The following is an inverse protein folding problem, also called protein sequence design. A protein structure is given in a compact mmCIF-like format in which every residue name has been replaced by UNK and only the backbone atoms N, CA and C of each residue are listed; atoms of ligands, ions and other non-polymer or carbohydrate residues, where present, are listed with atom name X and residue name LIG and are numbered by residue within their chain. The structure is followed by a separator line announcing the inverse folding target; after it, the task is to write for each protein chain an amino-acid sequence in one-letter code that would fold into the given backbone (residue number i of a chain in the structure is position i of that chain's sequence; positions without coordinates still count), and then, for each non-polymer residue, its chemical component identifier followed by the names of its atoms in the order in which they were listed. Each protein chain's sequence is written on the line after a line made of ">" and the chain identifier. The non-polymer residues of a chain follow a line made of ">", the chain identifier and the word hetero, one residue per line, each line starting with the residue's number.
data_IF_897174307150
#
_entry.id   IF_897174307150
#
_cell.length_a   1.000
_cell.length_b   1.000
_cell.length_c   1.000
_cell.angle_alpha   90.00
_cell.angle_beta   90.00
_cell.angle_gamma   90.00
#
_symmetry.space_group_name_H-M   'P 1'
#
loop_
_entity.id
_entity.type
_entity.pdbx_description
1 polymer ?
#
# COMPACT_ATOMS: atom_id res chain seq x y z
N UNK A 1 -37.22 -20.82 30.75
CA UNK A 1 -36.98 -21.28 29.40
C UNK A 1 -37.51 -20.50 28.32
N UNK A 2 -36.87 -20.15 27.50
CA UNK A 2 -37.40 -19.06 26.37
C UNK A 2 -38.16 -19.89 25.14
N UNK A 3 -37.93 -21.64 24.74
CA UNK A 3 -38.34 -22.10 24.20
C UNK A 3 -39.73 -22.64 25.07
N UNK A 4 -39.96 -23.00 26.16
CA UNK A 4 -40.94 -23.42 26.63
C UNK A 4 -42.36 -22.66 25.87
N UNK A 5 -43.11 -23.58 26.28
CA UNK A 5 -44.93 -23.02 25.80
C UNK A 5 -45.05 -21.70 26.67
N UNK A 6 -44.87 -21.40 28.04
CA UNK A 6 -44.85 -20.33 28.66
C UNK A 6 -43.57 -19.58 29.52
N UNK A 7 -43.09 -18.68 28.44
CA UNK A 7 -42.07 -17.86 28.44
C UNK A 7 -41.60 -16.63 29.34
N UNK A 8 -42.60 -16.00 29.69
CA UNK A 8 -42.98 -15.08 30.59
C UNK A 8 -43.27 -15.59 32.02
N UNK A 9 -42.60 -15.31 33.03
CA UNK A 9 -42.31 -16.16 34.68
C UNK A 9 -42.48 -14.61 35.66
N UNK A 10 -43.44 -14.67 36.52
CA UNK A 10 -43.24 -14.01 37.54
C UNK A 10 -42.36 -14.03 38.87
N UNK A 11 -42.00 -14.02 39.70
CA UNK A 11 -40.79 -14.20 40.65
C UNK A 11 -41.80 -15.39 41.91
N UNK A 12 -42.98 -15.39 41.63
CA UNK A 12 -43.91 -16.13 42.39
C UNK A 12 -44.49 -17.77 41.50
N UNK A 13 -43.65 -17.97 40.47
CA UNK A 13 -43.92 -18.92 39.66
C UNK A 13 -45.35 -18.82 38.43
N UNK A 14 -45.86 -18.07 38.71
CA UNK A 14 -47.07 -17.66 37.69
C UNK A 14 -46.54 -17.13 36.13
N UNK A 15 -46.81 -18.50 35.15
CA UNK A 15 -46.36 -18.30 34.05
C UNK A 15 -46.94 -18.13 32.77
N UNK A 16 -46.74 -17.58 32.10
CA UNK A 16 -47.31 -17.16 30.46
C UNK A 16 -47.09 -16.80 29.36
N UNK A 17 -47.34 -16.13 28.45
CA UNK A 17 -46.81 -16.12 26.71
C UNK A 17 -47.55 -15.03 26.02
N UNK A 18 -48.72 -14.38 26.66
CA UNK A 18 -49.17 -13.16 26.09
C UNK A 18 -48.49 -12.10 26.50
N UNK A 19 -49.04 -10.83 26.09
CA UNK A 19 -48.30 -9.82 26.15
C UNK A 19 -48.67 -9.15 27.37
N UNK A 20 -49.76 -9.44 27.95
CA UNK A 20 -50.38 -8.78 29.41
C UNK A 20 -49.20 -9.63 30.36
N UNK A 21 -49.05 -10.82 30.60
CA UNK A 21 -48.24 -11.49 31.07
C UNK A 21 -46.65 -10.96 30.50
N UNK A 22 -45.98 -10.67 29.66
CA UNK A 22 -44.88 -10.23 29.35
C UNK A 22 -44.64 -8.75 29.87
N UNK A 23 -45.15 -7.99 29.84
CA UNK A 23 -45.60 -6.50 30.17
C UNK A 23 -45.79 -6.39 32.17
N UNK A 24 -46.03 -7.38 32.23
CA UNK A 24 -46.02 -6.93 33.71
C UNK A 24 -44.53 -6.44 34.71
N UNK A 25 -45.08 -5.92 35.99
CA UNK A 25 -43.79 -4.85 36.23
C UNK A 25 -42.96 -6.09 36.61
N UNK A 26 -42.76 -7.23 37.21
CA UNK A 26 -41.80 -8.35 37.72
C UNK A 26 -42.14 -9.81 37.22
N UNK A 27 -42.20 -9.20 36.05
CA UNK A 27 -42.21 -10.85 35.28
C UNK A 27 -40.98 -10.67 34.35
N UNK A 28 -40.02 -11.51 34.23
CA UNK A 28 -38.82 -12.21 33.38
C UNK A 28 -39.81 -12.82 32.01
N UNK A 29 -39.37 -12.23 30.89
CA UNK A 29 -39.23 -12.67 29.67
C UNK A 29 -37.89 -13.77 29.28
N UNK A 30 -37.96 -14.75 29.12
CA UNK A 30 -36.94 -15.52 29.00
C UNK A 30 -36.22 -15.10 27.57
N UNK A 31 -37.57 -14.75 27.09
CA UNK A 31 -36.86 -14.38 24.97
C UNK A 31 -35.92 -13.21 25.01
N UNK A 32 -36.37 -12.14 25.67
CA UNK A 32 -35.77 -11.04 25.82
C UNK A 32 -34.44 -11.20 26.91
N UNK A 33 -34.13 -11.59 27.81
CA UNK A 33 -33.24 -12.24 27.99
C UNK A 33 -32.31 -13.06 27.49
N UNK A 34 -32.42 -13.79 26.80
CA UNK A 34 -31.74 -14.72 25.69
C UNK A 34 -31.21 -13.78 24.24
N UNK A 35 -32.31 -12.73 24.29
CA UNK A 35 -31.47 -11.39 23.03
C UNK A 35 -30.42 -10.95 24.02
N UNK A 36 -31.13 -10.81 25.24
CA UNK A 36 -29.70 -9.59 25.95
C UNK A 36 -28.02 -10.40 26.02
N UNK A 37 -28.16 -11.69 25.59
CA UNK A 37 -26.99 -11.81 25.71
C UNK A 37 -26.87 -12.43 24.40
N UNK A 38 -27.47 -12.17 23.31
CA UNK A 38 -26.46 -12.06 21.70
C UNK A 38 -25.85 -10.73 21.19
N UNK A 39 -25.28 -10.84 21.06
CA UNK A 39 -24.37 -9.53 20.30
C UNK A 39 -24.31 -9.25 18.97
N UNK A 40 -25.24 -8.36 18.50
CA UNK A 40 -25.54 -8.58 17.07
C UNK A 40 -24.77 -7.56 16.15
N UNK A 41 -23.94 -7.15 16.64
CA UNK A 41 -23.13 -5.64 15.42
C UNK A 41 -24.10 -4.32 15.62
N UNK A 42 -24.31 -4.23 14.43
CA UNK A 42 -25.38 -3.37 13.96
C UNK A 42 -26.73 -3.92 13.91
N UNK A 43 -26.88 -5.28 13.50
CA UNK A 43 -28.80 -5.74 13.72
C UNK A 43 -29.26 -5.54 14.80
N UNK A 44 -30.40 -6.20 15.14
CA UNK A 44 -31.07 -6.06 16.21
C UNK A 44 -31.73 -7.62 16.53
N UNK A 45 -31.44 -8.05 18.18
CA UNK A 45 -31.72 -9.33 18.04
C UNK A 45 -33.42 -9.28 18.09
N UNK A 46 -33.73 -10.86 17.54
CA UNK A 46 -35.21 -11.21 17.50
C UNK A 46 -35.39 -12.46 17.86
N UNK A 47 -36.39 -12.58 18.30
CA UNK A 47 -36.82 -14.53 18.77
C UNK A 47 -37.57 -14.96 18.01
N UNK A 48 -37.11 -16.18 17.08
CA UNK A 48 -37.79 -16.97 16.00
C UNK A 48 -38.73 -17.97 16.70
N UNK A 49 -39.46 -17.88 16.36
CA UNK A 49 -40.91 -18.80 16.98
C UNK A 49 -40.91 -20.58 16.53
N UNK A 50 -40.39 -20.30 15.09
CA UNK A 50 -39.92 -21.82 13.86
C UNK A 50 -38.88 -22.31 14.59
N UNK A 51 -37.73 -21.72 14.73
CA UNK A 51 -36.51 -21.82 15.52
C UNK A 51 -36.38 -22.43 17.10
N UNK A 52 -36.99 -21.40 17.74
CA UNK A 52 -37.20 -21.84 19.27
C UNK A 52 -35.75 -21.04 19.69
N UNK A 53 -35.01 -19.90 18.78
CA UNK A 53 -34.00 -19.72 19.41
C UNK A 53 -33.83 -17.82 18.72
N UNK A 54 -32.77 -17.36 19.45
CA UNK A 54 -32.68 -15.64 19.47
C UNK A 54 -31.46 -15.79 18.37
N UNK A 55 -31.95 -14.47 17.36
CA UNK A 55 -30.62 -14.42 16.21
C UNK A 55 -30.76 -13.08 16.02
N UNK A 56 -29.97 -12.73 15.51
CA UNK A 56 -29.82 -11.35 14.84
C UNK A 56 -30.23 -11.02 13.59
N UNK A 57 -31.11 -9.98 13.44
CA UNK A 57 -31.11 -9.21 11.80
C UNK A 57 -30.85 -8.53 11.58
N UNK A 58 -29.97 -8.77 10.74
CA UNK A 58 -29.06 -7.11 10.08
C UNK A 58 -30.32 -6.46 9.78
N UNK A 59 -29.82 -4.82 10.01
CA UNK A 59 -30.65 -3.74 9.41
C UNK A 59 -30.72 -3.73 7.73
N UNK A 60 -31.10 -2.81 6.81
CA UNK A 60 -30.41 -2.63 5.66
C UNK A 60 -29.13 -2.11 5.21
N UNK A 61 -28.77 -3.21 4.43
CA UNK A 61 -27.51 -2.63 3.87
C UNK A 61 -26.45 -3.28 4.69
N UNK A 62 -26.33 -3.96 6.23
CA UNK A 62 -25.43 -4.96 6.70
C UNK A 62 -25.96 -6.16 6.31
N UNK A 63 -24.62 -7.03 6.65
CA UNK A 63 -24.34 -8.52 6.43
C UNK A 63 -24.34 -9.25 7.21
N UNK A 64 -24.92 -10.62 7.34
CA UNK A 64 -24.73 -11.23 8.65
C UNK A 64 -23.21 -12.31 8.30
N UNK A 65 -22.35 -12.58 9.24
CA UNK A 65 -21.15 -13.05 9.04
C UNK A 65 -21.83 -14.50 9.52
N UNK A 66 -21.22 -15.56 8.37
CA UNK A 66 -21.63 -16.51 8.60
C UNK A 66 -21.22 -17.58 9.93
N UNK A 67 -20.24 -16.90 10.47
CA UNK A 67 -19.10 -17.66 11.38
C UNK A 67 -19.38 -17.42 12.67
N UNK A 68 -20.04 -15.78 12.63
CA UNK A 68 -20.00 -15.43 13.92
C UNK A 68 -21.92 -14.98 14.42
N UNK A 69 -22.35 -15.27 13.51
CA UNK A 69 -23.95 -14.74 13.14
C UNK A 69 -24.43 -13.40 13.37
N UNK A 70 -22.78 -12.37 13.50
CA UNK A 70 -23.54 -10.77 13.51
C UNK A 70 -23.66 -10.23 12.38
N UNK A 71 -24.32 -8.92 12.70
CA UNK A 71 -24.27 -8.06 11.32
C UNK A 71 -23.41 -6.99 11.41
N UNK A 72 -22.59 -6.95 10.07
CA UNK A 72 -21.69 -6.28 9.94
C UNK A 72 -21.92 -5.23 8.56
N UNK A 73 -21.25 -4.39 8.13
CA UNK A 73 -21.24 -3.55 7.03
C UNK A 73 -20.79 -4.39 6.04
N UNK A 74 -19.63 -4.64 6.05
CA UNK A 74 -19.22 -5.48 4.89
C UNK A 74 -18.56 -7.06 5.50
N UNK A 75 -18.92 -8.30 4.58
CA UNK A 75 -17.75 -8.84 4.97
C UNK A 75 -16.79 -9.97 3.85
N UNK A 76 -16.98 -8.75 2.74
CA UNK A 76 -16.30 -9.03 1.58
C UNK A 76 -16.57 -7.72 1.41
N UNK A 77 -15.43 -7.33 0.07
CA UNK A 77 -15.53 -6.06 -0.61
C UNK A 77 -16.45 -5.80 -1.82
N UNK A 78 -17.07 -6.76 -1.87
CA UNK A 78 -18.03 -6.89 -2.68
C UNK A 78 -19.68 -6.17 -2.40
N UNK A 79 -19.54 -6.34 -1.00
CA UNK A 79 -20.81 -5.55 -0.32
C UNK A 79 -20.55 -4.15 0.07
N UNK A 80 -19.15 -3.48 0.06
CA UNK A 80 -19.06 -2.28 -0.54
C UNK A 80 -19.22 -1.60 -1.35
N UNK A 81 -19.50 -0.23 -2.00
CA UNK A 81 -19.60 0.28 -3.34
C UNK A 81 -17.55 0.11 -4.25
N UNK A 82 -17.66 0.05 -5.26
CA UNK A 82 -16.87 -0.33 -6.40
C UNK A 82 -15.59 1.01 -5.67
N UNK A 83 -15.90 2.12 -5.05
CA UNK A 83 -14.72 2.86 -4.36
C UNK A 83 -14.31 2.49 -3.44
N UNK A 84 -14.83 1.38 -2.38
CA UNK A 84 -14.72 0.92 -1.09
C UNK A 84 -14.52 0.29 -1.22
N UNK A 85 -13.45 -1.12 0.34
CA UNK A 85 -12.99 -1.86 0.14
C UNK A 85 -13.49 -2.37 1.48
N UNK A 86 -13.69 -3.13 2.24
CA UNK A 86 -14.33 -3.78 2.98
C UNK A 86 -12.65 -3.80 4.42
N UNK A 87 -12.54 -3.61 5.52
CA UNK A 87 -11.50 -3.45 6.40
C UNK A 87 -12.52 -3.62 7.58
N UNK A 88 -11.90 -4.65 8.62
CA UNK A 88 -12.21 -5.22 9.86
C UNK A 88 -13.83 -4.90 9.56
N UNK A 89 -14.68 -5.31 9.03
CA UNK A 89 -16.22 -4.92 8.77
C UNK A 89 -16.78 -3.95 8.84
N UNK A 90 -15.98 -2.66 8.27
CA UNK A 90 -16.20 -1.12 7.56
C UNK A 90 -16.63 -1.45 6.54
N UNK A 91 -16.63 -0.57 5.14
CA UNK A 91 -16.47 -0.46 4.25
C UNK A 91 -15.49 1.41 4.22
N UNK A 92 -14.26 1.47 3.45
CA UNK A 92 -13.86 2.78 3.62
C UNK A 92 -13.04 2.73 2.50
N UNK A 93 -12.89 3.90 1.98
CA UNK A 93 -12.00 4.03 0.92
C UNK A 93 -10.29 4.04 1.03
N UNK A 94 -10.21 3.17 0.05
CA UNK A 94 -8.83 2.41 0.05
C UNK A 94 -7.60 3.20 0.38
N UNK A 95 -7.80 4.69 -0.80
CA UNK A 95 -7.02 5.63 -0.62
C UNK A 95 -6.75 6.33 0.32
N UNK A 96 -7.43 6.26 1.36
CA UNK A 96 -6.86 6.97 2.70
C UNK A 96 -5.80 7.13 3.64
N UNK A 97 -4.97 5.61 3.41
CA UNK A 97 -3.63 5.78 3.64
C UNK A 97 -2.85 4.66 2.32
N UNK A 98 -3.15 5.10 1.37
CA UNK A 98 -2.59 4.26 0.45
C UNK A 98 -1.15 5.16 -0.22
N UNK A 99 -1.72 5.76 -0.89
CA UNK A 99 -1.28 7.01 -1.82
C UNK A 99 -0.84 8.17 -1.42
N UNK A 100 -1.63 8.27 0.24
CA UNK A 100 -1.03 9.84 0.82
C UNK A 100 0.34 10.25 0.73
N UNK A 101 1.80 9.22 0.91
CA UNK A 101 2.75 9.74 1.64
C UNK A 101 3.37 10.09 0.71
N UNK A 102 3.40 11.06 -0.47
CA UNK A 102 4.43 11.84 -1.43
C UNK A 102 3.62 12.89 -2.06
N UNK A 103 4.16 13.73 -2.33
CA UNK A 103 3.69 15.04 -2.94
C UNK A 103 3.35 14.63 -4.47
N UNK A 104 1.84 15.29 -5.02
CA UNK A 104 1.80 15.31 -6.37
C UNK A 104 1.34 13.60 -6.87
N UNK A 105 0.69 12.71 -6.10
CA UNK A 105 0.15 11.50 -6.85
C UNK A 105 -1.23 11.74 -6.61
N UNK A 106 -1.80 10.90 -7.53
CA UNK A 106 -3.42 10.53 -7.36
C UNK A 106 -3.89 9.97 -7.22
N UNK A 107 -4.66 9.58 -6.25
CA UNK A 107 -5.60 7.86 -6.04
C UNK A 107 -6.58 7.85 -6.94
N UNK A 108 -6.48 6.79 -7.61
CA UNK A 108 -7.98 6.26 -7.98
C UNK A 108 -8.16 5.04 -7.70
N UNK A 109 -9.51 4.53 -7.31
CA UNK A 109 -10.06 3.29 -6.93
C UNK A 109 -10.63 2.51 -8.19
N UNK A 110 -9.88 1.10 -8.08
CA UNK A 110 -10.34 0.46 -9.17
C UNK A 110 -10.42 -1.06 -8.47
N UNK A 111 -11.73 -1.30 -8.80
CA UNK A 111 -12.27 -3.17 -8.17
C UNK A 111 -11.75 -3.24 -6.44
N UNK A 112 -12.24 -1.56 -5.51
CA UNK A 112 -12.06 -1.74 -4.57
C UNK A 112 -10.51 -1.71 -4.37
N UNK A 113 -9.11 -1.87 -5.17
CA UNK A 113 -8.24 -1.75 -4.98
C UNK A 113 -7.51 -0.21 -5.21
N UNK A 114 -7.08 0.49 -4.00
CA UNK A 114 -6.03 1.76 -4.44
C UNK A 114 -4.91 1.47 -6.07
N UNK A 115 -5.12 2.95 -6.61
CA UNK A 115 -4.18 2.82 -8.05
C UNK A 115 -3.79 4.02 -7.84
N UNK A 116 -2.34 4.08 -7.67
CA UNK A 116 -1.90 5.14 -7.18
C UNK A 116 -0.85 5.81 -8.72
N UNK A 117 -1.32 6.98 -9.40
CA UNK A 117 -0.64 7.44 -10.46
C UNK A 117 0.11 9.08 -10.55
N UNK A 118 1.04 8.97 -10.93
CA UNK A 118 2.16 9.88 -11.29
C UNK A 118 1.75 10.82 -12.57
N UNK A 119 2.01 12.08 -12.39
CA UNK A 119 1.72 13.49 -13.10
C UNK A 119 2.68 13.08 -14.69
N UNK A 120 2.87 13.71 -15.53
CA UNK A 120 3.43 13.77 -16.62
C UNK A 120 4.67 13.75 -16.46
N UNK A 121 5.99 13.16 -16.94
CA UNK A 121 7.30 13.50 -16.47
C UNK A 121 7.52 12.82 -15.30
N UNK A 122 6.66 12.09 -14.21
CA UNK A 122 7.09 11.49 -13.12
C UNK A 122 7.14 10.28 -13.46
N UNK A 123 7.79 8.99 -12.90
CA UNK A 123 7.76 7.13 -12.80
C UNK A 123 7.53 7.46 -11.66
N UNK A 124 6.96 5.77 -11.12
CA UNK A 124 6.79 5.07 -9.94
C UNK A 124 7.98 4.64 -10.08
N UNK A 125 8.54 4.70 -8.77
CA UNK A 125 10.41 3.76 -8.49
C UNK A 125 10.31 3.25 -7.62
N UNK A 126 8.85 2.90 -6.44
CA UNK A 126 8.30 2.19 -5.59
C UNK A 126 7.01 2.07 -5.59
N UNK A 127 6.30 1.10 -5.07
CA UNK A 127 4.72 1.15 -4.59
C UNK A 127 4.31 2.69 -3.84
N UNK A 128 5.24 3.55 -3.91
CA UNK A 128 5.06 4.53 -2.86
C UNK A 128 5.36 5.95 -3.85
N UNK A 129 6.74 5.84 -4.36
CA UNK A 129 7.25 7.17 -4.53
C UNK A 129 6.65 7.50 -6.13
N UNK A 130 6.90 9.13 -6.61
CA UNK A 130 6.59 9.39 -7.97
C UNK A 130 8.45 9.81 -7.96
N UNK A 131 9.03 9.58 -8.72
CA UNK A 131 10.95 10.35 -9.26
C UNK A 131 10.59 10.93 -10.81
N UNK A 132 10.86 12.23 -10.65
CA UNK A 132 10.92 13.10 -12.08
C UNK A 132 11.40 11.97 -12.86
N UNK A 133 11.12 11.61 -13.83
CA UNK A 133 11.87 11.21 -15.51
C UNK A 133 13.41 11.84 -15.39
N UNK A 134 14.42 11.73 -14.89
CA UNK A 134 15.79 11.50 -14.97
C UNK A 134 15.90 11.74 -16.72
N UNK A 135 15.90 11.95 -16.93
CA UNK A 135 16.61 11.57 -18.79
C UNK A 135 17.29 11.62 -17.93
N UNK A 136 18.22 10.72 -17.84
CA UNK A 136 19.67 9.75 -17.83
C UNK A 136 19.52 10.27 -20.10
N UNK A 137 20.44 11.53 -20.07
CA UNK A 137 20.45 11.97 -21.10
C UNK A 137 21.64 10.84 -21.93
N UNK A 138 21.08 10.23 -22.68
CA UNK A 138 22.30 9.67 -23.17
C UNK A 138 23.63 10.35 -23.68
N UNK A 139 23.46 11.64 -23.66
CA UNK A 139 24.51 12.61 -24.13
C UNK A 139 25.72 11.92 -22.70
N UNK A 140 26.04 11.04 -22.01
CA UNK A 140 26.70 10.89 -20.95
C UNK A 140 27.50 9.98 -21.86
N UNK A 141 26.51 8.53 -21.99
CA UNK A 141 27.87 7.81 -22.70
C UNK A 141 28.09 7.97 -23.90
N UNK A 142 27.29 9.05 -25.04
CA UNK A 142 28.20 9.58 -26.58
C UNK A 142 28.80 10.45 -25.92
N UNK A 143 29.26 11.55 -24.85
CA UNK A 143 30.12 12.35 -24.80
C UNK A 143 31.92 11.35 -24.11
N UNK A 144 31.76 10.72 -23.66
CA UNK A 144 32.49 10.09 -22.88
C UNK A 144 33.24 9.25 -24.01
N UNK A 145 32.23 8.57 -25.42
CA UNK A 145 32.80 7.96 -26.59
C UNK A 145 33.68 9.06 -27.43
N UNK A 146 32.88 10.40 -27.56
CA UNK A 146 33.74 11.79 -28.59
C UNK A 146 34.86 11.80 -27.71
N UNK A 147 35.33 12.10 -26.43
CA UNK A 147 36.02 12.71 -25.57
C UNK A 147 37.32 11.10 -25.62
N UNK A 148 37.04 10.36 -25.81
CA UNK A 148 37.85 8.78 -25.92
C UNK A 148 38.53 8.90 -27.27
N UNK A 149 37.88 8.98 -28.46
CA UNK A 149 37.92 9.03 -29.92
C UNK A 149 39.00 10.11 -29.73
N UNK A 150 38.76 11.70 -29.33
CA UNK A 150 39.30 12.68 -29.31
C UNK A 150 40.85 12.63 -28.73
N UNK A 151 40.95 12.38 -27.70
CA UNK A 151 42.09 12.07 -27.26
C UNK A 151 43.03 10.31 -27.92
N UNK A 152 42.66 9.57 -28.38
CA UNK A 152 43.83 9.07 -29.17
C UNK A 152 44.02 9.35 -30.46
N UNK A 153 43.08 10.30 -30.87
CA UNK A 153 43.39 11.08 -32.00
C UNK A 153 44.70 11.94 -32.07
N UNK A 154 44.64 12.47 -30.80
CA UNK A 154 45.82 13.22 -30.28
C UNK A 154 47.12 12.92 -30.35
N UNK A 155 46.44 11.55 -29.37
CA UNK A 155 47.76 10.41 -29.07
C UNK A 155 48.61 10.85 -30.38
N UNK A 156 47.70 9.79 -31.38
CA UNK A 156 48.20 9.36 -32.60
C UNK A 156 49.10 10.37 -33.48
N UNK A 157 48.31 11.73 -33.54
CA UNK A 157 49.23 12.95 -33.87
C UNK A 157 50.56 13.36 -32.98
N UNK A 158 50.34 13.01 -31.95
CA UNK A 158 51.82 13.04 -31.23
C UNK A 158 52.67 11.91 -31.24
N UNK A 159 52.07 11.16 -31.71
CA UNK A 159 53.30 10.10 -32.01
C UNK A 159 53.80 10.05 -33.19
N UNK A 160 53.23 10.58 -34.30
CA UNK A 160 53.54 10.90 -35.60
C UNK A 160 54.52 12.51 -35.75
N UNK A 161 54.03 13.47 -35.32
CA UNK A 161 55.00 14.45 -34.90
C UNK A 161 56.09 14.22 -34.21
N UNK A 162 56.40 13.26 -33.39
CA UNK A 162 57.35 12.97 -32.42
C UNK A 162 58.40 12.02 -33.05
N UNK A 163 57.85 11.11 -34.46
CA UNK A 163 58.28 9.99 -35.01
C UNK A 163 59.40 10.89 -36.20
N UNK A 164 58.16 11.92 -36.75
CA UNK A 164 59.05 12.93 -37.83
C UNK A 164 60.54 13.97 -37.29
N UNK A 165 59.73 13.97 -35.53
CA UNK A 165 61.23 15.01 -35.01
C UNK A 165 62.35 14.10 -35.04
N UNK A 166 61.99 12.79 -34.58
CA UNK A 166 62.72 11.59 -34.35
C UNK A 166 64.13 11.54 -35.37
N UNK A 167 63.21 11.45 -36.58
CA UNK A 167 63.69 11.35 -38.22
C UNK A 167 64.33 12.73 -38.73
N UNK A 168 64.51 13.25 -37.95
CA UNK A 168 64.93 15.01 -38.76
C UNK A 168 66.34 15.03 -37.64
N UNK A 169 66.35 14.52 -36.56
CA UNK A 169 67.74 14.79 -36.04
C UNK A 169 68.41 13.86 -35.32
N UNK A 170 69.63 13.81 -36.00
CA UNK A 170 70.75 12.64 -35.23
C UNK A 170 71.72 13.69 -34.37
N UNK A 171 71.26 13.97 -33.38
CA UNK A 171 72.23 14.47 -32.16
C UNK A 171 72.72 13.68 -31.19
N UNK A 172 73.46 13.84 -30.77
CA UNK A 172 74.32 13.28 -29.40
C UNK A 172 74.13 13.55 -28.22
N UNK A 173 73.66 12.83 -27.17
CA UNK A 173 73.57 13.27 -25.72
C UNK A 173 73.53 14.18 -24.88
N UNK A 174 73.43 13.73 -23.31
CA UNK A 174 73.10 14.33 -22.36
C UNK A 174 71.99 15.62 -22.24
N UNK A 175 70.63 14.93 -21.25
CA UNK A 175 71.05 15.78 -19.90
C UNK A 175 69.34 15.58 -18.99
N UNK A 176 69.84 15.25 -17.74
CA UNK A 176 68.20 14.89 -17.22
C UNK A 176 67.85 16.50 -17.07
N UNK A 177 66.25 16.25 -16.12
CA UNK A 177 65.70 17.29 -15.02
C UNK A 177 64.74 16.65 -14.93
N UNK A 178 64.54 16.82 -13.74
CA UNK A 178 63.59 16.57 -12.52
C UNK A 178 62.12 16.92 -12.37
N UNK A 179 61.34 16.61 -12.17
CA UNK A 179 60.44 17.36 -11.26
C UNK A 179 59.24 17.81 -12.31
N UNK A 180 57.99 17.93 -12.10
CA UNK A 180 56.81 18.53 -11.48
C UNK A 180 55.48 17.57 -11.01
N UNK A 181 55.23 17.06 -10.33
CA UNK A 181 53.74 16.89 -8.92
C UNK A 181 53.14 16.27 -10.18
N UNK A 182 52.66 15.13 -9.99
CA UNK A 182 51.57 14.61 -10.46
C UNK A 182 50.66 14.93 -8.85
N UNK A 183 50.08 15.87 -8.89
CA UNK A 183 48.63 15.39 -7.91
C UNK A 183 47.61 16.62 -7.91
N UNK A 184 46.37 15.82 -9.17
CA UNK A 184 45.09 16.15 -9.67
C UNK A 184 44.25 15.27 -9.17
N UNK A 185 44.35 15.04 -7.66
CA UNK A 185 43.17 14.23 -7.31
C UNK A 185 41.88 15.16 -7.30
N UNK A 186 41.34 14.63 -8.50
CA UNK A 186 39.84 15.03 -8.31
C UNK A 186 38.75 14.55 -7.77
N UNK A 187 38.44 14.56 -6.71
CA UNK A 187 37.87 13.90 -5.98
C UNK A 187 36.15 13.74 -6.65
N UNK A 188 35.57 13.31 -7.65
CA UNK A 188 34.39 13.79 -7.46
C UNK A 188 33.09 13.11 -6.79
N UNK A 189 32.49 13.13 -6.19
CA UNK A 189 31.26 12.26 -5.10
C UNK A 189 30.15 11.54 -6.00
N UNK A 190 30.93 10.62 -5.83
CA UNK A 190 29.89 9.83 -6.89
C UNK A 190 29.66 8.42 -5.76
N UNK A 191 28.33 8.55 -5.07
CA UNK A 191 27.59 7.29 -4.54
C UNK A 191 27.80 6.29 -5.28
N UNK A 192 27.93 5.30 -5.70
CA UNK A 192 28.06 4.09 -5.93
C UNK A 192 27.06 3.86 -5.09
N UNK A 193 25.27 3.36 -5.44
CA UNK A 193 24.49 1.92 -5.09
C UNK A 193 24.66 1.26 -5.61
N UNK A 194 25.55 0.38 -4.65
CA UNK A 194 25.56 -1.36 -5.23
C UNK A 194 24.06 -1.61 -5.03
N UNK A 195 23.31 -2.07 -6.43
CA UNK A 195 22.54 -2.56 -6.46
C UNK A 195 22.42 -3.96 -5.95
N UNK A 196 22.72 -4.52 -4.86
CA UNK A 196 22.72 -6.34 -5.06
C UNK A 196 21.32 -6.98 -5.29
N UNK A 197 21.27 -7.33 -5.98
CA UNK A 197 19.85 -8.22 -6.51
C UNK A 197 19.76 -9.37 -5.92
N UNK A 198 18.89 -9.85 -5.62
CA UNK A 198 18.91 -10.81 -4.43
C UNK A 198 17.11 -10.78 -4.68
#
# INVERSE_FOLDING_TARGET
>A
DPAAKHHCCSQHGWCGSTAEHCNCRNCRDSRKEACKKLICGTGKCIWDDSLKTAHCRCDEGYHKDPSTGRCHECISHRHCSDLEHCRDNHCEDPCTNYCFSFNNVTCTVTNHQPLCSCPQDYILVDQKACQSRTVVSSTSSVVYLVIAVAFLLIFFVMCILKRNFLSSNSINEVAAFSGLSERATLALPYVVVEITNQ
#
